data_IF_813676378881
#
_entry.id   IF_813676378881
#
_cell.length_a   1.000
_cell.length_b   1.000
_cell.length_c   1.000
_cell.angle_alpha   90.00
_cell.angle_beta   90.00
_cell.angle_gamma   90.00
#
_symmetry.space_group_name_H-M   'P 1'
#
loop_
_entity.id
_entity.type
_entity.pdbx_description
1 polymer ?
#
# COMPACT_ATOMS: atom_id res chain seq x y z
N UNK A 1 2.76 -27.33 14.29
CA UNK A 1 1.22 -27.85 13.84
C UNK A 1 0.99 -27.53 12.50
N UNK A 2 1.15 -27.94 10.79
CA UNK A 2 0.39 -27.50 10.03
C UNK A 2 -0.10 -28.81 9.47
N UNK A 3 -1.00 -29.15 9.55
CA UNK A 3 -2.03 -29.68 9.49
C UNK A 3 -2.29 -29.28 7.84
N UNK A 4 -1.87 -30.13 6.32
CA UNK A 4 -1.82 -30.01 5.00
C UNK A 4 -3.62 -30.17 4.58
N UNK A 5 -3.81 -28.85 4.73
CA UNK A 5 -5.42 -29.59 3.93
C UNK A 5 -6.10 -30.65 3.29
N UNK A 6 -6.09 -31.91 3.38
CA UNK A 6 -6.71 -32.73 2.49
C UNK A 6 -7.89 -32.24 1.59
N UNK A 7 -7.54 -31.15 0.90
CA UNK A 7 -9.11 -30.87 0.19
C UNK A 7 -8.48 -30.32 -1.30
N UNK A 8 -9.42 -30.21 -2.14
CA UNK A 8 -9.18 -29.94 -3.66
C UNK A 8 -8.69 -28.21 -3.08
N UNK A 9 -7.42 -27.83 -3.87
CA UNK A 9 -6.98 -26.70 -4.05
C UNK A 9 -7.42 -25.38 -3.66
N UNK A 10 -7.65 -24.87 -2.61
CA UNK A 10 -8.52 -23.78 -1.65
C UNK A 10 -8.02 -22.72 -2.29
N UNK A 11 -9.53 -22.36 -3.06
CA UNK A 11 -9.49 -21.27 -4.12
C UNK A 11 -9.30 -19.27 -3.14
N UNK A 12 -9.16 -19.57 -1.97
CA UNK A 12 -8.24 -18.60 -1.15
C UNK A 12 -7.58 -17.47 -1.64
N UNK A 13 -6.43 -17.91 -2.70
CA UNK A 13 -5.64 -17.38 -3.40
C UNK A 13 -6.30 -16.57 -4.41
N UNK A 14 -7.10 -16.91 -5.16
CA UNK A 14 -8.00 -16.07 -5.91
C UNK A 14 -9.65 -15.47 -5.44
N UNK A 15 -9.84 -15.20 -4.10
CA UNK A 15 -10.86 -14.61 -3.68
C UNK A 15 -10.63 -13.09 -3.48
N UNK A 16 -9.46 -12.70 -3.58
CA UNK A 16 -8.93 -11.65 -3.83
C UNK A 16 -9.43 -10.91 -5.06
N UNK A 17 -8.93 -11.57 -6.16
CA UNK A 17 -9.60 -11.23 -7.28
C UNK A 17 -11.20 -11.20 -7.90
N UNK A 18 -11.84 -12.27 -7.44
CA UNK A 18 -13.29 -12.94 -6.94
C UNK A 18 -13.62 -11.43 -6.71
N UNK A 19 -13.48 -11.21 -5.62
CA UNK A 19 -14.34 -9.83 -4.91
C UNK A 19 -13.86 -8.44 -6.02
N UNK A 20 -12.43 -8.53 -6.67
CA UNK A 20 -12.34 -7.06 -7.18
C UNK A 20 -13.16 -7.81 -9.09
N UNK A 21 -13.39 -8.57 -8.85
CA UNK A 21 -14.13 -9.23 -10.70
C UNK A 21 -12.96 -9.10 -11.72
N UNK A 22 -11.84 -9.65 -11.28
CA UNK A 22 -10.93 -9.36 -12.39
C UNK A 22 -10.97 -10.83 -12.93
N UNK A 23 -11.46 -11.79 -12.53
CA UNK A 23 -10.98 -13.55 -12.95
C UNK A 23 -12.06 -13.56 -14.54
N UNK A 24 -10.99 -14.88 -14.83
CA UNK A 24 -11.71 -14.84 -16.44
C UNK A 24 -12.90 -15.90 -15.87
N UNK A 25 -14.01 -16.15 -16.86
CA UNK A 25 -15.33 -16.51 -16.48
C UNK A 25 -14.95 -17.97 -15.93
N UNK A 26 -13.96 -18.71 -16.23
CA UNK A 26 -13.88 -19.67 -15.79
C UNK A 26 -13.57 -20.33 -14.61
N UNK A 27 -12.67 -19.48 -14.33
CA UNK A 27 -12.08 -19.30 -13.04
C UNK A 27 -13.43 -18.89 -11.97
N UNK A 28 -14.11 -17.75 -12.64
CA UNK A 28 -15.51 -17.75 -11.92
C UNK A 28 -16.47 -18.93 -11.37
N UNK A 29 -16.26 -19.74 -12.26
CA UNK A 29 -17.42 -20.55 -11.90
C UNK A 29 -17.02 -21.42 -11.14
N UNK A 30 -15.51 -21.76 -10.98
CA UNK A 30 -14.57 -22.64 -9.95
C UNK A 30 -14.91 -22.04 -8.72
N UNK A 31 -14.54 -20.45 -8.75
CA UNK A 31 -14.64 -19.95 -7.21
C UNK A 31 -15.73 -20.32 -6.67
N UNK A 32 -17.41 -19.49 -7.73
CA UNK A 32 -18.43 -19.72 -7.19
C UNK A 32 -19.41 -21.33 -6.66
N UNK A 33 -18.74 -21.99 -7.43
CA UNK A 33 -19.10 -23.23 -7.38
C UNK A 33 -18.00 -23.88 -6.30
N UNK A 34 -16.85 -23.20 -5.31
CA UNK A 34 -16.36 -24.10 -4.29
C UNK A 34 -17.13 -23.11 -3.24
N UNK A 35 -17.46 -21.83 -3.16
CA UNK A 35 -18.02 -20.84 -2.44
C UNK A 35 -19.33 -21.63 -1.86
N UNK A 36 -20.22 -22.32 -2.70
CA UNK A 36 -21.38 -23.41 -2.09
C UNK A 36 -21.13 -24.51 -1.06
N UNK A 37 -19.76 -24.90 -1.46
CA UNK A 37 -19.52 -26.46 -0.98
C UNK A 37 -18.92 -26.16 0.22
N UNK A 38 -18.04 -24.71 0.18
CA UNK A 38 -16.89 -24.41 1.45
C UNK A 38 -17.18 -23.28 1.94
N UNK A 39 -17.53 -23.50 3.46
CA UNK A 39 -18.01 -22.80 4.79
C UNK A 39 -16.63 -21.52 5.01
N UNK A 40 -15.27 -22.32 5.29
CA UNK A 40 -14.12 -21.28 5.30
C UNK A 40 -13.87 -20.25 4.22
N UNK A 41 -14.10 -21.02 2.93
CA UNK A 41 -13.69 -19.65 1.51
C UNK A 41 -14.94 -18.77 1.31
N UNK A 42 -15.90 -19.33 2.01
CA UNK A 42 -17.16 -18.26 2.28
C UNK A 42 -17.51 -17.48 3.14
N UNK A 43 -17.13 -17.14 4.85
CA UNK A 43 -16.41 -16.75 5.68
C UNK A 43 -15.49 -15.61 5.06
N UNK A 44 -14.43 -16.19 4.43
CA UNK A 44 -13.44 -15.32 3.87
C UNK A 44 -13.34 -14.34 3.13
N UNK A 45 -14.63 -14.89 2.03
CA UNK A 45 -15.23 -13.74 0.68
C UNK A 45 -15.85 -13.02 1.34
N UNK A 46 -16.48 -13.58 2.40
CA UNK A 46 -17.52 -12.51 2.77
C UNK A 46 -16.82 -11.05 3.39
N UNK A 47 -15.87 -11.95 4.60
CA UNK A 47 -15.00 -10.41 4.69
C UNK A 47 -14.33 -9.66 4.04
N UNK A 48 -13.56 -9.96 3.07
CA UNK A 48 -13.22 -9.51 1.77
C UNK A 48 -14.52 -8.37 0.86
N UNK A 49 -15.24 -8.60 0.51
CA UNK A 49 -16.38 -7.85 0.17
C UNK A 49 -16.91 -7.16 1.19
N UNK A 50 -17.17 -6.93 2.41
CA UNK A 50 -17.39 -6.36 3.60
C UNK A 50 -16.49 -4.67 3.33
N UNK A 51 -15.19 -5.42 3.35
CA UNK A 51 -14.00 -4.67 3.26
C UNK A 51 -14.44 -3.61 2.10
N UNK A 52 -14.49 -4.26 1.00
CA UNK A 52 -14.42 -3.63 -0.05
C UNK A 52 -15.38 -2.69 -0.22
N UNK A 53 -16.58 -3.25 0.06
CA UNK A 53 -18.14 -2.47 0.64
C UNK A 53 -17.95 -0.98 1.14
N UNK A 54 -17.01 -1.07 2.34
CA UNK A 54 -16.65 0.14 3.15
C UNK A 54 -15.92 1.04 2.39
N UNK A 55 -14.90 0.41 1.58
CA UNK A 55 -14.03 1.12 1.16
C UNK A 55 -14.44 1.98 -0.27
N UNK A 56 -15.40 1.25 -0.66
CA UNK A 56 -16.33 2.39 -2.14
C UNK A 56 -17.10 3.14 -1.59
N UNK A 57 -17.65 2.91 0.05
CA UNK A 57 -18.30 4.48 0.37
C UNK A 57 -17.50 5.18 0.93
N UNK A 58 -16.72 5.19 1.50
CA UNK A 58 -15.83 5.98 1.89
C UNK A 58 -15.43 6.80 0.44
N UNK A 59 -15.25 6.24 -0.37
CA UNK A 59 -14.18 6.89 -1.97
C UNK A 59 -15.43 7.79 -2.41
N UNK A 60 -16.92 7.38 -1.98
CA UNK A 60 -17.64 8.40 -2.45
C UNK A 60 -17.86 9.94 -1.45
N UNK A 61 -17.64 9.45 -0.28
CA UNK A 61 -17.25 11.15 0.71
C UNK A 61 -16.03 11.41 0.66
N UNK A 62 -14.89 11.24 -0.09
CA UNK A 62 -13.45 12.09 -0.76
C UNK A 62 -13.92 12.86 -1.50
N UNK A 63 -15.20 12.26 -2.78
CA UNK A 63 -15.84 12.92 -4.05
C UNK A 63 -16.33 14.13 -3.68
N UNK A 64 -17.02 14.12 -2.62
CA UNK A 64 -17.48 15.51 -2.14
C UNK A 64 -16.63 16.36 -1.29
N UNK A 65 -15.31 16.13 -1.05
CA UNK A 65 -14.34 17.48 -0.48
C UNK A 65 -12.98 17.49 -1.73
N UNK A 66 -13.96 18.42 -2.51
CA UNK A 66 -12.42 19.21 -3.53
C UNK A 66 -12.02 19.89 -2.69
N UNK A 67 -11.00 19.26 -1.71
CA UNK A 67 -9.68 19.90 -1.62
C UNK A 67 -8.35 19.22 -2.28
N UNK A 68 -8.13 18.82 -3.28
CA UNK A 68 -6.88 18.59 -3.76
C UNK A 68 -5.93 19.65 -2.79
N UNK A 69 -5.54 19.23 -1.93
CA UNK A 69 -3.86 19.84 -1.25
C UNK A 69 -2.77 19.03 -2.14
N UNK A 70 -2.11 19.80 -2.87
CA UNK A 70 -1.35 19.45 -4.42
C UNK A 70 0.31 19.44 -3.18
N UNK A 71 0.60 18.80 -3.68
CA UNK A 71 2.32 18.51 -2.72
C UNK A 71 2.94 20.18 -2.32
N UNK A 72 2.55 20.20 -1.28
CA UNK A 72 3.58 21.39 -0.42
C UNK A 72 4.54 20.59 -0.98
N UNK A 73 5.35 21.69 -2.50
CA UNK A 73 6.49 21.60 -2.52
C UNK A 73 7.24 22.66 -1.36
N UNK A 74 8.10 21.44 -0.61
CA UNK A 74 9.17 22.31 0.56
C UNK A 74 9.75 22.92 0.31
N UNK A 75 9.50 23.96 -0.61
CA UNK A 75 10.47 25.49 -0.89
C UNK A 75 10.72 25.85 0.01
N UNK A 76 11.94 26.21 0.97
CA UNK A 76 12.87 27.44 0.88
C UNK A 76 12.53 27.68 2.40
N UNK A 77 13.80 27.55 3.04
CA UNK A 77 14.71 28.32 4.49
C UNK A 77 16.09 28.34 3.40
N UNK A 78 15.83 29.52 2.77
CA UNK A 78 17.29 30.30 2.83
C UNK A 78 18.01 30.97 3.96
N UNK A 79 18.93 30.03 4.99
CA UNK A 79 19.90 30.55 5.80
C UNK A 79 20.07 31.97 5.13
N UNK A 80 20.12 33.02 6.55
CA UNK A 80 20.54 34.44 5.84
C UNK A 80 22.57 34.51 5.95
N UNK A 81 23.12 34.97 4.89
CA UNK A 81 24.53 34.52 4.47
C UNK A 81 24.98 35.74 6.16
N UNK A 82 25.70 35.36 6.72
CA UNK A 82 26.69 35.94 7.56
C UNK A 82 27.96 35.96 6.87
N UNK A 83 28.23 37.51 6.68
CA UNK A 83 29.02 38.02 6.45
C UNK A 83 29.83 38.94 7.47
N UNK A 84 31.39 38.82 7.32
CA UNK A 84 32.16 38.71 8.55
C UNK A 84 33.42 37.79 8.84
N UNK A 85 34.50 37.85 8.99
CA UNK A 85 35.17 39.04 8.70
C UNK A 85 36.18 38.51 10.33
N UNK A 86 36.94 37.96 10.38
CA UNK A 86 38.59 38.68 10.57
C UNK A 86 39.97 37.50 10.45
N UNK A 87 40.54 37.02 9.54
CA UNK A 87 42.22 37.25 9.18
C UNK A 87 42.92 36.51 10.28
N UNK A 88 43.45 35.94 10.35
CA UNK A 88 44.37 35.25 11.47
C UNK A 88 45.74 33.97 10.54
N UNK A 89 46.50 34.74 10.35
CA UNK A 89 47.72 33.96 9.94
C UNK A 89 49.25 32.76 10.89
N UNK A 90 49.21 32.07 10.37
CA UNK A 90 50.91 31.46 10.65
C UNK A 90 50.24 29.65 10.85
N UNK A 91 51.33 28.80 10.28
CA UNK A 91 52.73 29.21 9.82
C UNK A 91 53.02 27.88 9.85
N UNK A 92 53.84 27.55 8.50
CA UNK A 92 54.59 26.69 8.47
C UNK A 92 55.42 25.41 8.97
N UNK A 93 56.12 24.43 7.88
CA UNK A 93 57.13 23.56 8.12
C UNK A 93 56.26 22.62 8.75
N UNK A 94 57.35 21.27 8.48
CA UNK A 94 57.87 20.54 7.58
C UNK A 94 57.98 18.49 7.67
N UNK A 95 57.59 18.12 6.83
CA UNK A 95 58.49 17.09 6.27
C UNK A 95 59.51 16.36 7.40
N UNK A 96 59.04 14.99 6.79
CA UNK A 96 60.04 13.67 7.13
C UNK A 96 60.03 12.87 8.31
N UNK A 97 60.23 11.51 8.24
CA UNK A 97 61.15 10.90 9.42
C UNK A 97 60.35 9.71 9.85
#
# INVERSE_FOLDING_TARGET
>A
MTGRPTGSPHVEPLLGAYVLGVLVPEEEARVAGHLSHCGRCRTTYLGMADAQALRAACAEEDAVGGRTGGPREHGGYGGPREYGGTGGYGGHDGRVG
#
